data_IF_961973596158
#
_entry.id   IF_961973596158
#
_cell.length_a   1.000
_cell.length_b   1.000
_cell.length_c   1.000
_cell.angle_alpha   90.00
_cell.angle_beta   90.00
_cell.angle_gamma   90.00
#
_symmetry.space_group_name_H-M   'P 1'
#
loop_
_entity.id
_entity.type
_entity.pdbx_description
1 polymer ?
#
# COMPACT_ATOMS: atom_id res chain seq x y z
N UNK A 1 -20.22 -36.27 7.41
CA UNK A 1 -19.33 -35.31 7.67
C UNK A 1 -17.78 -35.21 7.91
N UNK A 2 -17.39 -34.90 6.51
CA UNK A 2 -15.84 -34.25 6.01
C UNK A 2 -15.97 -32.46 7.28
N UNK A 3 -15.05 -32.72 8.02
CA UNK A 3 -14.79 -31.44 8.75
C UNK A 3 -14.56 -30.62 7.56
N UNK A 4 -14.95 -29.29 7.54
CA UNK A 4 -13.87 -28.35 7.25
C UNK A 4 -13.04 -27.59 7.94
N UNK A 5 -12.08 -28.27 7.39
CA UNK A 5 -10.49 -27.49 7.74
C UNK A 5 -10.09 -26.23 7.19
N UNK A 6 -10.49 -25.23 7.72
CA UNK A 6 -10.10 -24.31 6.96
C UNK A 6 -8.34 -24.05 7.12
N UNK A 7 -7.63 -24.39 5.81
CA UNK A 7 -6.88 -24.67 5.73
C UNK A 7 -5.96 -22.97 5.61
N UNK A 8 -5.31 -22.80 6.82
CA UNK A 8 -4.37 -21.70 7.33
C UNK A 8 -3.08 -21.79 6.98
N UNK A 9 -2.44 -20.58 6.26
CA UNK A 9 -0.91 -20.51 5.86
C UNK A 9 -0.18 -20.99 7.48
N UNK A 10 0.64 -22.36 6.58
CA UNK A 10 1.22 -22.93 7.63
C UNK A 10 2.97 -21.95 7.53
N UNK A 11 2.65 -21.45 8.81
CA UNK A 11 3.77 -20.76 9.58
C UNK A 11 5.01 -21.71 10.19
N UNK A 12 5.83 -21.11 9.87
CA UNK A 12 7.21 -21.03 10.58
C UNK A 12 7.20 -19.85 11.38
N UNK A 13 6.75 -19.57 12.56
CA UNK A 13 6.37 -18.44 13.16
C UNK A 13 8.00 -18.30 14.24
N UNK A 14 8.86 -18.79 14.33
CA UNK A 14 10.07 -18.64 14.65
C UNK A 14 11.51 -18.16 13.85
N UNK A 15 10.86 -18.22 12.08
CA UNK A 15 12.06 -17.60 11.39
C UNK A 15 11.80 -15.72 11.59
N UNK A 16 12.78 -14.93 11.88
CA UNK A 16 12.50 -14.13 11.70
C UNK A 16 12.99 -13.37 10.34
N UNK A 17 12.63 -12.06 9.77
CA UNK A 17 13.23 -11.15 8.49
C UNK A 17 14.32 -11.63 8.61
N UNK A 18 15.24 -11.84 6.90
CA UNK A 18 16.50 -12.11 6.96
C UNK A 18 16.97 -10.26 6.37
N UNK A 19 18.37 -10.53 6.96
CA UNK A 19 19.06 -8.97 6.19
C UNK A 19 18.29 -7.61 6.63
N UNK A 20 17.50 -7.27 7.55
CA UNK A 20 16.66 -6.07 8.11
C UNK A 20 18.10 -5.36 9.25
N UNK A 21 19.09 -5.37 8.73
CA UNK A 21 20.26 -4.28 8.66
C UNK A 21 19.98 -2.51 8.68
N UNK A 22 19.61 -1.95 9.45
CA UNK A 22 18.78 -0.75 9.65
C UNK A 22 19.83 0.41 9.27
N UNK A 23 20.30 0.90 8.13
CA UNK A 23 21.11 2.50 8.27
C UNK A 23 20.53 2.88 9.20
N UNK A 24 22.04 3.46 9.85
CA UNK A 24 22.09 4.77 10.52
C UNK A 24 22.15 6.39 9.91
N UNK A 25 21.30 7.06 10.46
CA UNK A 25 21.43 8.33 9.79
C UNK A 25 22.83 9.22 10.02
N UNK A 26 23.76 9.59 8.88
CA UNK A 26 24.82 10.59 9.04
C UNK A 26 24.84 11.40 9.86
N UNK A 27 25.93 11.96 10.41
CA UNK A 27 25.78 13.19 11.59
C UNK A 27 25.32 14.22 10.94
N UNK A 28 25.74 14.70 9.51
CA UNK A 28 25.46 15.56 8.63
C UNK A 28 24.11 15.85 8.60
N UNK A 29 23.67 14.87 8.26
CA UNK A 29 21.95 14.22 8.09
C UNK A 29 21.57 14.52 8.91
N UNK A 30 21.61 14.28 9.80
CA UNK A 30 20.82 14.34 11.11
C UNK A 30 21.05 16.00 12.09
N UNK A 31 21.90 16.39 11.47
CA UNK A 31 22.18 18.00 11.82
C UNK A 31 21.00 18.99 11.41
N UNK A 32 20.86 18.82 10.20
CA UNK A 32 19.85 19.23 8.95
C UNK A 32 18.11 19.21 9.48
N UNK A 33 18.26 18.15 9.64
CA UNK A 33 16.08 17.96 9.99
C UNK A 33 16.29 17.86 11.38
N UNK A 34 14.53 18.18 11.70
CA UNK A 34 14.09 18.19 12.70
C UNK A 34 12.78 17.14 12.70
N UNK A 35 12.29 16.65 13.76
CA UNK A 35 11.33 15.46 13.78
C UNK A 35 10.20 17.00 14.61
N UNK A 36 8.82 16.77 13.67
CA UNK A 36 7.54 17.25 14.03
C UNK A 36 7.15 16.37 15.06
N UNK A 37 6.03 16.91 15.98
CA UNK A 37 5.23 15.71 16.32
C UNK A 37 3.95 16.56 16.36
N UNK A 38 3.00 15.97 15.94
CA UNK A 38 1.43 16.27 16.17
C UNK A 38 0.99 15.74 17.08
N UNK A 39 0.41 16.88 18.36
CA UNK A 39 -0.10 16.55 19.80
C UNK A 39 -1.49 15.50 19.81
N UNK A 40 -2.23 16.23 18.54
CA UNK A 40 -3.61 15.60 17.89
C UNK A 40 -3.82 14.54 17.70
N UNK A 41 -3.05 14.20 16.42
CA UNK A 41 -2.64 12.70 16.01
C UNK A 41 -1.56 11.42 16.21
N UNK A 42 -0.75 12.00 16.75
CA UNK A 42 1.02 11.35 17.20
C UNK A 42 1.77 11.20 16.20
N UNK A 43 1.19 12.00 14.65
CA UNK A 43 2.35 11.71 13.44
C UNK A 43 3.25 12.65 14.06
N UNK A 44 4.85 11.43 13.45
CA UNK A 44 5.90 12.32 13.38
C UNK A 44 6.12 13.01 12.34
N UNK A 45 6.71 13.84 12.34
CA UNK A 45 6.90 14.04 10.56
C UNK A 45 8.07 14.91 10.88
N UNK A 46 9.03 14.19 9.73
CA UNK A 46 10.49 14.70 9.57
C UNK A 46 11.01 16.25 8.15
N UNK A 47 11.26 17.33 8.60
CA UNK A 47 11.35 18.48 7.86
C UNK A 47 12.75 18.48 8.19
N UNK A 48 12.88 19.72 7.05
CA UNK A 48 14.33 20.61 7.24
C UNK A 48 14.60 21.35 8.74
N UNK A 49 15.52 21.51 9.22
CA UNK A 49 15.58 22.39 10.58
C UNK A 49 14.87 24.09 10.13
N UNK A 50 15.02 24.38 8.89
CA UNK A 50 14.88 25.97 8.83
C UNK A 50 13.33 25.46 7.77
N UNK A 51 12.11 24.39 7.97
CA UNK A 51 10.93 24.85 8.20
C UNK A 51 10.77 25.28 9.54
N UNK A 52 9.80 26.56 9.20
CA UNK A 52 8.89 27.53 9.88
C UNK A 52 7.70 26.55 10.72
N UNK A 53 7.05 27.34 11.24
CA UNK A 53 5.55 26.32 11.31
C UNK A 53 5.22 25.86 10.39
N UNK A 54 4.42 24.58 10.89
CA UNK A 54 3.73 23.47 10.28
C UNK A 54 2.74 22.98 10.58
N UNK A 55 1.56 22.42 9.58
CA UNK A 55 0.58 21.69 10.35
C UNK A 55 0.52 20.13 9.58
N UNK A 56 0.27 19.85 10.69
CA UNK A 56 0.38 18.34 10.07
C UNK A 56 -0.72 18.20 9.05
N UNK A 57 0.20 17.06 8.03
CA UNK A 57 0.00 16.74 6.90
C UNK A 57 -1.86 15.44 7.20
N UNK A 58 -2.29 15.59 8.35
CA UNK A 58 -3.24 13.98 8.33
C UNK A 58 -4.02 14.78 9.44
N UNK A 59 -4.04 15.58 9.43
CA UNK A 59 -5.41 16.50 10.58
C UNK A 59 -5.28 17.38 10.75
N UNK A 60 -4.43 18.01 10.04
CA UNK A 60 -4.30 20.19 9.87
C UNK A 60 -4.09 20.37 10.67
N UNK A 61 -3.79 19.85 12.53
CA UNK A 61 -3.47 20.73 13.67
C UNK A 61 -2.29 21.41 13.30
N UNK A 62 -2.29 22.72 13.96
CA UNK A 62 -0.25 22.87 14.16
C UNK A 62 0.13 21.64 15.08
N UNK A 63 1.34 21.69 14.43
CA UNK A 63 2.60 20.89 14.87
C UNK A 63 3.73 21.56 15.74
N UNK A 64 3.77 20.81 16.94
CA UNK A 64 5.19 21.41 17.89
C UNK A 64 6.79 21.11 17.60
N UNK A 65 7.65 21.88 17.01
CA UNK A 65 8.65 21.00 17.08
C UNK A 65 9.51 20.56 18.20
N UNK A 66 9.12 19.29 18.24
CA UNK A 66 10.03 18.63 19.99
C UNK A 66 11.52 18.52 19.54
N UNK A 67 11.93 17.81 20.46
CA UNK A 67 13.69 17.07 20.42
C UNK A 67 13.85 16.91 19.50
N UNK A 68 15.65 16.59 19.57
CA UNK A 68 16.36 16.01 18.56
C UNK A 68 15.50 14.73 18.20
N UNK A 69 16.40 14.93 16.50
CA UNK A 69 16.37 13.48 16.05
C UNK A 69 16.72 12.11 16.58
N UNK A 70 16.17 11.28 17.30
CA UNK A 70 16.44 10.33 18.04
C UNK A 70 15.86 9.05 16.91
N UNK A 71 16.42 8.23 17.28
CA UNK A 71 15.96 6.40 16.48
C UNK A 71 15.09 6.06 15.68
N UNK A 72 15.31 6.69 14.40
CA UNK A 72 14.37 6.24 13.19
C UNK A 72 16.19 5.56 12.13
N UNK A 73 15.49 4.83 11.67
CA UNK A 73 16.54 4.23 10.62
C UNK A 73 16.07 5.71 9.39
N UNK A 74 17.46 5.45 8.55
CA UNK A 74 17.61 5.76 7.71
C UNK A 74 16.94 5.13 6.33
N UNK A 75 16.22 5.92 5.65
CA UNK A 75 15.54 4.77 4.17
C UNK A 75 16.94 4.31 3.53
N UNK A 76 16.35 2.97 3.01
CA UNK A 76 17.37 2.57 1.96
C UNK A 76 16.61 3.16 0.45
N UNK A 77 15.53 3.14 0.14
CA UNK A 77 15.08 4.06 -1.03
C UNK A 77 14.08 5.08 -0.79
N UNK A 78 14.05 5.83 -2.50
CA UNK A 78 12.91 6.80 -1.97
C UNK A 78 12.32 6.34 -3.50
N UNK A 79 11.06 6.61 -3.83
CA UNK A 79 10.10 6.90 -5.11
C UNK A 79 10.27 8.80 -5.02
N UNK A 80 11.13 9.55 -6.15
CA UNK A 80 10.71 10.90 -6.59
C UNK A 80 9.21 11.18 -6.36
N UNK A 81 8.98 12.48 -6.36
CA UNK A 81 7.71 13.10 -7.09
C UNK A 81 7.88 13.17 -8.30
N UNK A 82 6.84 12.86 -9.15
CA UNK A 82 6.21 12.76 -10.43
C UNK A 82 5.48 13.93 -10.85
N UNK A 83 4.66 13.87 -10.04
CA UNK A 83 3.41 14.88 -10.25
C UNK A 83 3.40 15.98 -8.88
N UNK A 84 3.23 16.99 -9.92
CA UNK A 84 3.68 18.22 -9.41
C UNK A 84 2.47 18.65 -8.72
N UNK A 85 2.41 19.27 -7.68
CA UNK A 85 1.09 20.17 -7.13
C UNK A 85 -0.02 20.82 -7.97
N UNK A 86 0.87 21.29 -9.21
CA UNK A 86 -0.65 21.44 -10.01
C UNK A 86 -1.09 20.26 -10.47
N UNK A 87 -0.36 19.79 -10.82
CA UNK A 87 -0.98 18.22 -11.78
C UNK A 87 -2.26 17.38 -10.75
N UNK A 88 -1.28 17.35 -9.48
CA UNK A 88 -1.93 17.11 -8.03
C UNK A 88 -3.28 17.88 -7.90
N UNK A 89 -3.98 19.21 -8.18
CA UNK A 89 -5.04 19.75 -7.87
C UNK A 89 -5.75 19.39 -8.78
N UNK A 90 -5.57 19.47 -10.14
CA UNK A 90 -6.37 18.91 -11.59
C UNK A 90 -6.27 17.73 -11.55
N UNK A 91 -6.19 16.47 -11.04
CA UNK A 91 -6.35 15.40 -10.70
C UNK A 91 -7.61 15.33 -9.43
N UNK A 92 -7.69 16.18 -8.59
CA UNK A 92 -8.41 16.09 -7.59
C UNK A 92 -10.06 17.06 -8.11
N UNK A 93 -9.56 18.01 -9.17
CA UNK A 93 -10.54 18.44 -9.63
C UNK A 93 -11.52 18.09 -10.33
N UNK A 94 -10.84 16.95 -11.47
CA UNK A 94 -11.01 16.17 -12.39
C UNK A 94 -11.92 14.88 -11.19
N UNK A 95 -11.69 14.03 -10.57
CA UNK A 95 -12.22 13.77 -9.36
C UNK A 95 -13.59 13.76 -9.18
N UNK A 96 -13.75 15.47 -8.94
CA UNK A 96 -15.34 15.83 -8.57
C UNK A 96 -15.82 16.00 -9.43
N UNK A 97 -15.58 16.32 -10.98
CA UNK A 97 -16.16 16.50 -12.09
C UNK A 97 -17.63 15.36 -11.94
N UNK A 98 -18.36 16.01 -12.62
CA UNK A 98 -19.71 14.49 -12.59
C UNK A 98 -20.23 14.45 -11.11
N UNK A 99 -20.16 15.34 -10.19
CA UNK A 99 -20.75 15.06 -9.10
C UNK A 99 -21.20 16.09 -7.99
N UNK A 100 -22.60 16.50 -8.92
CA UNK A 100 -23.45 17.72 -8.65
C UNK A 100 -23.83 17.76 -6.71
N UNK A 101 -24.00 16.68 -6.02
CA UNK A 101 -24.37 16.61 -5.22
C UNK A 101 -23.13 16.82 -3.84
N UNK A 102 -21.87 17.04 -4.67
CA UNK A 102 -20.80 17.21 -3.97
C UNK A 102 -20.86 19.14 -3.04
N UNK A 103 -21.02 18.87 -1.91
CA UNK A 103 -20.69 20.76 -1.47
C UNK A 103 -19.44 21.14 -1.71
N UNK A 104 -19.88 22.39 -1.78
CA UNK A 104 -18.46 23.69 -2.40
C UNK A 104 -17.78 23.85 -2.09
N UNK A 105 -17.52 23.38 -0.44
CA UNK A 105 -16.05 23.04 0.14
C UNK A 105 -15.14 22.61 -0.45
N UNK A 106 -15.75 21.14 -0.92
CA UNK A 106 -14.75 20.81 -1.93
C UNK A 106 -13.87 21.23 -3.21
N UNK A 107 -14.78 22.07 -3.55
CA UNK A 107 -14.20 22.57 -4.78
C UNK A 107 -13.78 23.78 -4.88
N UNK A 108 -13.68 24.66 -3.77
CA UNK A 108 -13.11 25.98 -3.34
C UNK A 108 -11.43 25.91 -3.88
N UNK A 109 -11.06 26.71 -4.23
CA UNK A 109 -10.00 26.76 -4.97
C UNK A 109 -9.09 27.41 -3.63
N UNK A 110 -9.29 28.11 -2.39
CA UNK A 110 -8.43 28.13 -1.40
C UNK A 110 -7.91 26.60 -1.06
N UNK A 111 -9.16 25.86 -0.67
CA UNK A 111 -9.25 24.65 -0.45
C UNK A 111 -8.05 23.88 -0.76
N UNK A 112 -8.10 23.50 -2.16
CA UNK A 112 -7.34 23.52 -2.86
C UNK A 112 -5.99 23.96 -2.85
N UNK A 113 -5.77 24.64 -2.37
CA UNK A 113 -4.43 24.87 -2.23
C UNK A 113 -3.81 24.24 -1.24
N UNK A 114 -4.46 23.94 -0.04
CA UNK A 114 -3.82 23.30 1.16
C UNK A 114 -3.33 21.39 0.79
N UNK A 115 -3.38 20.97 -0.24
CA UNK A 115 -2.62 19.58 -0.83
C UNK A 115 -1.64 19.68 -0.35
N UNK A 116 -0.87 18.63 0.76
CA UNK A 116 0.34 19.10 0.40
C UNK A 116 0.88 17.49 0.22
N UNK A 117 2.36 17.37 -0.13
CA UNK A 117 3.11 16.33 -0.45
C UNK A 117 4.15 15.75 1.00
N UNK A 118 4.03 14.26 1.11
CA UNK A 118 4.23 13.94 1.90
C UNK A 118 5.03 12.90 1.58
N UNK A 119 6.25 12.32 1.75
CA UNK A 119 6.72 11.02 1.85
C UNK A 119 6.04 10.16 2.69
N UNK A 120 5.68 8.68 2.39
CA UNK A 120 5.17 8.20 3.43
C UNK A 120 6.16 6.93 3.43
N UNK A 121 6.19 6.66 4.83
CA UNK A 121 7.35 5.20 5.37
C UNK A 121 6.46 3.67 4.89
N UNK A 122 7.41 3.20 3.77
CA UNK A 122 7.04 1.58 3.17
C UNK A 122 8.01 0.98 4.15
N UNK A 123 7.63 -0.29 4.41
CA UNK A 123 8.56 -1.31 4.28
C UNK A 123 8.13 -2.11 3.10
N UNK A 124 9.26 -2.85 2.83
CA UNK A 124 9.43 -3.78 0.92
C UNK A 124 9.95 -4.79 1.91
N UNK A 125 9.16 -5.79 1.58
CA UNK A 125 9.30 -7.24 2.37
C UNK A 125 9.51 -8.67 0.96
N UNK A 126 10.47 -9.12 1.05
CA UNK A 126 10.83 -10.35 -0.04
C UNK A 126 10.43 -11.33 0.55
N UNK A 127 9.96 -12.63 -0.29
CA UNK A 127 9.31 -13.62 0.60
C UNK A 127 9.37 -14.64 -0.88
N UNK A 128 9.05 -15.90 -0.24
CA UNK A 128 9.09 -17.22 -1.40
C UNK A 128 7.72 -17.82 -0.23
N UNK A 129 7.08 -18.39 -1.69
CA UNK A 129 5.90 -19.42 -1.71
C UNK A 129 5.79 -20.55 -2.15
N UNK A 130 5.12 -21.46 -1.59
CA UNK A 130 4.57 -22.41 -2.55
C UNK A 130 2.96 -22.66 -2.19
N UNK A 131 2.55 -22.62 -3.34
CA UNK A 131 1.03 -23.03 -3.80
C UNK A 131 0.51 -24.55 -4.01
N UNK A 132 -0.48 -24.86 -3.50
CA UNK A 132 -1.24 -25.86 -4.11
C UNK A 132 -2.54 -25.93 -3.66
N UNK A 133 -3.09 -25.70 -5.06
CA UNK A 133 -5.00 -25.83 -5.51
C UNK A 133 -5.65 -26.51 -5.83
N UNK A 134 -6.97 -27.03 -5.60
CA UNK A 134 -7.80 -28.09 -6.38
C UNK A 134 -8.87 -27.04 -6.78
N UNK A 135 -9.61 -27.20 -7.71
CA UNK A 135 -10.45 -26.18 -8.32
C UNK A 135 -11.67 -27.53 -8.78
N UNK A 136 -12.87 -27.48 -8.72
CA UNK A 136 -13.79 -27.85 -9.65
C UNK A 136 -14.34 -26.92 -10.70
N UNK A 137 -14.27 -27.33 -11.82
CA UNK A 137 -14.45 -26.83 -13.37
C UNK A 137 -15.46 -27.31 -14.06
N UNK A 138 -15.97 -26.32 -14.87
CA UNK A 138 -17.16 -27.26 -15.75
C UNK A 138 -16.85 -26.46 -17.13
N UNK A 139 -17.12 -27.03 -18.60
CA UNK A 139 -17.60 -27.05 -19.49
C UNK A 139 -19.15 -26.75 -19.91
N UNK A 140 -19.64 -26.28 -20.94
CA UNK A 140 -20.98 -26.61 -20.66
C UNK A 140 -21.43 -26.12 -22.11
N UNK A 141 -22.19 -26.99 -22.68
CA UNK A 141 -22.17 -27.17 -24.21
C UNK A 141 -23.52 -27.13 -24.74
N UNK A 142 -23.95 -25.86 -25.92
CA UNK A 142 -25.83 -25.83 -25.71
C UNK A 142 -25.51 -26.64 -27.24
N UNK A 143 -26.70 -27.03 -27.56
CA UNK A 143 -27.40 -26.89 -28.62
C UNK A 143 -28.65 -27.14 -28.82
N UNK A 144 -29.25 -27.27 -30.32
CA UNK A 144 -31.05 -27.15 -30.16
C UNK A 144 -31.42 -27.88 -31.04
N UNK A 145 -32.44 -28.84 -31.34
CA UNK A 145 -33.14 -29.51 -32.33
C UNK A 145 -34.57 -29.11 -32.46
N UNK A 146 -35.25 -29.27 -33.42
CA UNK A 146 -36.69 -29.02 -34.01
C UNK A 146 -37.62 -29.04 -32.80
N UNK A 147 -37.34 -29.43 -31.91
CA UNK A 147 -38.23 -30.58 -30.73
C UNK A 147 -37.69 -29.57 -29.26
N UNK A 148 -36.45 -29.42 -29.10
CA UNK A 148 -35.42 -30.03 -27.69
C UNK A 148 -33.98 -28.38 -28.03
N UNK A 149 -33.89 -28.06 -26.39
CA UNK A 149 -32.87 -27.21 -26.43
C UNK A 149 -31.93 -28.31 -25.32
N UNK A 150 -30.57 -28.45 -25.57
CA UNK A 150 -30.04 -29.59 -24.86
C UNK A 150 -28.96 -28.17 -24.18
N UNK A 151 -28.42 -28.95 -23.03
CA UNK A 151 -27.56 -28.12 -22.05
C UNK A 151 -26.74 -29.39 -21.68
N UNK A 152 -25.47 -29.87 -21.89
CA UNK A 152 -24.35 -30.93 -21.29
C UNK A 152 -23.39 -30.13 -20.17
N UNK A 153 -23.14 -30.73 -19.26
CA UNK A 153 -22.51 -29.53 -18.25
C UNK A 153 -21.20 -30.67 -18.22
N UNK A 154 -20.26 -30.35 -18.36
CA UNK A 154 -18.86 -31.46 -18.20
C UNK A 154 -18.31 -31.27 -17.03
N UNK A 155 -17.87 -31.84 -15.66
CA UNK A 155 -17.15 -31.36 -14.46
C UNK A 155 -15.77 -32.28 -14.41
N UNK A 156 -15.17 -30.61 -14.18
CA UNK A 156 -13.65 -31.26 -13.93
C UNK A 156 -13.17 -30.98 -13.06
N UNK A 157 -11.87 -31.74 -12.21
CA UNK A 157 -11.00 -31.88 -11.17
C UNK A 157 -9.89 -31.16 -11.46
N UNK A 158 -9.66 -30.02 -11.01
CA UNK A 158 -8.32 -28.91 -12.04
C UNK A 158 -7.29 -29.11 -10.85
N UNK A 159 -6.29 -29.77 -10.72
CA UNK A 159 -4.82 -29.10 -9.68
C UNK A 159 -4.20 -28.35 -10.27
N UNK A 160 -3.56 -27.31 -8.91
CA UNK A 160 -2.25 -26.83 -9.71
C UNK A 160 -1.29 -26.80 -8.66
N UNK A 161 0.02 -26.47 -8.36
CA UNK A 161 0.94 -26.77 -7.82
C UNK A 161 2.42 -25.28 -8.30
N UNK A 162 2.72 -24.59 -7.65
CA UNK A 162 4.23 -23.75 -7.74
C UNK A 162 4.29 -22.93 -6.95
N UNK A 163 5.60 -22.19 -6.99
CA UNK A 163 6.30 -21.42 -6.29
C UNK A 163 6.20 -19.91 -6.83
N UNK A 164 5.65 -19.08 -5.85
CA UNK A 164 5.94 -17.63 -6.78
C UNK A 164 6.69 -17.11 -5.59
N UNK A 165 7.98 -16.00 -6.03
CA UNK A 165 8.44 -15.35 -5.34
C UNK A 165 8.16 -13.75 -5.41
N UNK A 166 7.91 -13.07 -4.45
CA UNK A 166 7.51 -11.89 -4.13
C UNK A 166 9.35 -10.72 -3.70
N UNK A 167 8.63 -10.00 -4.27
CA UNK A 167 10.03 -8.69 -4.41
C UNK A 167 8.95 -7.68 -4.33
N UNK A 168 10.13 -6.91 -2.98
CA UNK A 168 9.24 -5.64 -2.35
C UNK A 168 8.09 -5.45 -2.12
N UNK A 169 7.12 -6.04 -1.78
CA UNK A 169 5.64 -6.14 -1.25
C UNK A 169 5.67 -4.95 -0.49
N UNK A 170 5.33 -4.23 -1.08
CA UNK A 170 4.96 -2.53 0.00
C UNK A 170 3.97 -2.77 1.49
N UNK A 171 3.97 -2.37 2.63
CA UNK A 171 3.23 -2.01 3.04
C UNK A 171 3.74 -1.00 4.11
N UNK A 172 2.88 0.00 4.25
CA UNK A 172 2.81 1.79 4.54
C UNK A 172 3.61 1.39 6.00
N UNK A 173 4.45 2.20 7.10
CA UNK A 173 4.77 1.33 8.45
C UNK A 173 3.85 2.97 9.24
N UNK A 174 3.00 3.57 9.05
CA UNK A 174 2.46 4.80 9.64
C UNK A 174 0.77 4.16 9.73
N UNK A 175 0.55 4.40 11.17
CA UNK A 175 -0.67 4.27 12.42
C UNK A 175 -1.09 5.87 12.61
N UNK A 176 -0.61 6.88 11.45
CA UNK A 176 -1.28 7.85 11.52
C UNK A 176 -2.09 7.88 9.63
N UNK A 177 -1.86 7.38 8.94
CA UNK A 177 -2.60 7.10 7.68
C UNK A 177 -3.50 5.76 7.65
N UNK A 178 -4.68 5.96 6.88
CA UNK A 178 -5.48 4.62 6.68
C UNK A 178 -5.00 3.67 5.63
N UNK A 179 -4.90 2.29 5.98
CA UNK A 179 -3.75 1.56 5.36
C UNK A 179 -4.41 1.13 4.13
N UNK A 180 -6.19 1.03 4.03
CA UNK A 180 -6.99 0.88 2.96
C UNK A 180 -6.57 2.00 1.63
N UNK A 181 -6.63 3.47 2.36
CA UNK A 181 -6.54 4.54 1.52
C UNK A 181 -4.68 4.23 0.99
N UNK A 182 -4.19 3.89 1.70
CA UNK A 182 -2.54 3.42 0.88
C UNK A 182 -2.69 2.60 0.07
N UNK A 183 -3.00 1.22 0.19
CA UNK A 183 -3.14 0.15 -0.81
C UNK A 183 -4.24 0.53 -1.91
N UNK A 184 -5.14 1.56 -1.90
CA UNK A 184 -5.92 2.21 -2.78
C UNK A 184 -5.17 2.90 -3.85
N UNK A 185 -4.36 3.69 -3.51
CA UNK A 185 -3.01 4.53 -4.72
C UNK A 185 -2.19 3.62 -5.18
N UNK A 186 -2.01 2.32 -5.01
CA UNK A 186 -0.92 1.51 -6.07
C UNK A 186 -1.39 1.29 -6.85
N UNK A 187 -0.92 0.80 -7.76
CA UNK A 187 0.53 0.49 -8.05
C UNK A 187 1.45 1.43 -7.70
N UNK A 188 2.75 1.49 -7.52
CA UNK A 188 3.89 2.20 -7.39
C UNK A 188 4.89 1.40 -8.68
N UNK A 189 5.39 2.36 -9.65
CA UNK A 189 6.44 1.68 -10.55
C UNK A 189 7.77 1.70 -10.05
N UNK A 190 8.32 0.29 -9.43
CA UNK A 190 9.66 0.39 -9.60
C UNK A 190 10.92 0.61 -10.00
N UNK A 191 10.83 0.70 -10.71
CA UNK A 191 11.57 0.94 -12.08
C UNK A 191 12.44 2.52 -11.49
N UNK A 192 11.29 3.30 -11.02
CA UNK A 192 12.24 4.55 -10.57
C UNK A 192 12.32 5.22 -9.03
N UNK A 193 12.28 3.64 -8.36
CA UNK A 193 12.87 3.08 -7.30
C UNK A 193 14.47 3.82 -7.00
N UNK A 194 14.58 4.60 -6.52
CA UNK A 194 16.08 4.71 -6.51
C UNK A 194 16.89 5.03 -4.95
N UNK A 195 18.18 4.74 -4.40
CA UNK A 195 18.67 4.75 -3.58
C UNK A 195 18.71 6.16 -2.79
N UNK A 196 17.83 6.08 -1.20
CA UNK A 196 17.96 7.53 -0.82
C UNK A 196 18.91 8.66 -0.94
N UNK A 197 18.91 9.66 -1.11
CA UNK A 197 19.07 10.67 -0.55
C UNK A 197 18.81 11.36 -0.18
N UNK A 198 19.23 12.80 0.51
CA UNK A 198 18.74 13.77 1.61
C UNK A 198 18.11 14.42 0.72
N UNK A 199 18.65 14.97 -0.51
CA UNK A 199 18.24 16.18 -1.76
C UNK A 199 16.76 16.06 -2.19
N UNK A 200 16.42 14.55 -1.93
CA UNK A 200 14.64 14.18 -2.25
C UNK A 200 14.21 14.94 -1.47
N UNK A 201 14.61 15.38 -0.25
CA UNK A 201 13.42 15.63 0.99
C UNK A 201 13.45 17.14 0.97
N UNK A 202 14.40 17.90 -0.20
CA UNK A 202 14.25 19.55 0.30
C UNK A 202 12.51 19.72 -0.34
N UNK A 203 12.47 20.93 0.34
CA UNK A 203 11.36 21.23 0.49
C UNK A 203 9.79 20.17 0.44
N UNK A 204 9.69 19.39 0.82
CA UNK A 204 8.96 18.08 1.37
C UNK A 204 8.92 17.40 2.34
N UNK A 205 7.82 17.14 3.33
CA UNK A 205 7.62 16.44 4.21
C UNK A 205 7.99 15.18 4.51
N UNK A 206 8.62 14.57 4.97
CA UNK A 206 8.36 12.72 5.22
C UNK A 206 8.09 12.23 6.37
N UNK A 207 6.97 11.56 6.61
CA UNK A 207 6.56 10.94 7.39
C UNK A 207 7.47 9.71 8.65
N UNK A 208 7.38 9.69 9.28
CA UNK A 208 8.20 8.51 10.21
C UNK A 208 7.70 7.35 10.76
N UNK A 209 8.00 6.20 10.32
CA UNK A 209 7.53 4.84 10.87
C UNK A 209 7.20 5.06 12.03
N UNK A 210 6.33 4.63 12.50
CA UNK A 210 6.06 4.25 13.87
C UNK A 210 5.15 2.52 13.92
N UNK A 211 5.40 1.83 12.87
CA UNK A 211 5.36 0.57 12.96
C UNK A 211 7.08 -0.21 12.60
N UNK A 212 6.61 -1.22 13.51
CA UNK A 212 8.63 -1.96 12.82
C UNK A 212 7.94 -3.12 11.66
N UNK A 213 8.69 -3.77 10.79
CA UNK A 213 8.41 -4.90 10.44
C UNK A 213 7.91 -6.01 10.76
N UNK A 214 8.09 -6.20 12.04
CA UNK A 214 7.78 -7.87 12.50
C UNK A 214 6.35 -7.74 12.91
N UNK A 215 5.55 -6.13 13.22
CA UNK A 215 4.32 -5.93 13.76
C UNK A 215 3.64 -6.02 12.40
N UNK A 216 3.86 -5.50 10.99
CA UNK A 216 3.52 -5.86 9.74
C UNK A 216 3.41 -7.15 9.04
N UNK A 217 4.18 -7.96 9.72
CA UNK A 217 4.19 -9.77 8.87
C UNK A 217 2.82 -9.90 9.01
N UNK A 218 1.47 -9.65 9.62
CA UNK A 218 0.21 -10.54 9.52
C UNK A 218 -0.36 -9.48 7.77
N UNK A 219 0.02 -8.20 7.70
CA UNK A 219 -0.69 -7.37 6.60
C UNK A 219 0.30 -8.05 5.12
N UNK A 220 1.33 -8.31 5.26
CA UNK A 220 2.41 -9.19 4.45
C UNK A 220 1.74 -10.28 3.85
N UNK A 221 1.46 -11.15 4.67
CA UNK A 221 0.90 -12.21 4.51
C UNK A 221 -0.48 -12.43 4.01
N UNK A 222 -1.71 -11.38 4.56
CA UNK A 222 -2.95 -11.72 3.68
C UNK A 222 -2.52 -10.94 2.39
N UNK A 223 -1.49 -10.01 1.84
CA UNK A 223 -1.07 -9.53 0.82
C UNK A 223 -0.89 -10.55 -0.33
N UNK A 224 -0.36 -10.98 0.12
CA UNK A 224 0.54 -12.25 -0.43
C UNK A 224 -0.09 -13.65 -0.94
N UNK A 225 -1.31 -13.81 0.02
CA UNK A 225 -1.92 -14.86 0.29
C UNK A 225 -3.19 -14.70 -1.11
N UNK A 226 -3.79 -13.54 -0.85
CA UNK A 226 -4.50 -13.28 -2.12
C UNK A 226 -3.96 -13.32 -2.96
N UNK A 227 -2.70 -12.42 -3.64
CA UNK A 227 -2.30 -12.71 -4.57
C UNK A 227 -1.62 -13.90 -5.25
N UNK A 228 -1.09 -15.01 -4.40
CA UNK A 228 -1.00 -16.20 -4.77
C UNK A 228 -2.27 -16.63 -5.23
N UNK A 229 -3.60 -16.77 -4.61
CA UNK A 229 -4.87 -17.04 -5.01
C UNK A 229 -5.03 -16.62 -6.48
N UNK A 230 -5.22 -15.28 -6.55
CA UNK A 230 -5.76 -14.97 -7.85
C UNK A 230 -4.61 -15.37 -8.68
N UNK A 231 -3.60 -15.77 -9.01
CA UNK A 231 -2.15 -16.00 -9.64
C UNK A 231 -2.75 -17.32 -10.33
N UNK A 232 -3.12 -18.01 -8.78
CA UNK A 232 -3.59 -19.69 -9.14
C UNK A 232 -4.84 -19.67 -9.92
N UNK A 233 -5.43 -19.24 -9.68
CA UNK A 233 -7.17 -19.12 -10.16
C UNK A 233 -6.75 -18.24 -11.61
N UNK A 234 -6.20 -17.46 -11.86
CA UNK A 234 -6.55 -16.93 -13.19
C UNK A 234 -5.37 -18.04 -14.10
N UNK A 235 -4.74 -18.65 -13.57
CA UNK A 235 -4.11 -20.25 -14.21
C UNK A 235 -4.63 -21.13 -14.62
N UNK A 236 -6.12 -21.42 -14.06
CA UNK A 236 -7.64 -21.98 -14.35
C UNK A 236 -8.41 -21.43 -15.72
N UNK A 237 -7.76 -22.01 -16.99
CA UNK A 237 -8.29 -21.03 -18.13
C UNK A 237 -8.89 -22.21 -18.99
N UNK A 238 -10.25 -21.41 -19.85
CA UNK A 238 -11.12 -22.38 -20.97
C UNK A 238 -12.00 -23.09 -20.00
N UNK A 239 -12.21 -22.98 -19.08
CA UNK A 239 -13.62 -23.63 -18.36
C UNK A 239 -14.80 -22.57 -17.97
N UNK A 240 -16.11 -22.61 -18.27
CA UNK A 240 -17.21 -22.15 -17.82
C UNK A 240 -17.53 -21.20 -16.38
N UNK A 241 -17.12 -22.27 -15.75
CA UNK A 241 -16.95 -22.18 -14.38
C UNK A 241 -15.89 -22.71 -13.71
N UNK A 242 -15.27 -22.37 -12.57
CA UNK A 242 -14.27 -22.50 -12.00
C UNK A 242 -14.53 -21.81 -10.67
N UNK A 243 -14.85 -23.03 -9.27
CA UNK A 243 -14.74 -22.89 -8.01
C UNK A 243 -13.79 -23.25 -7.15
N UNK A 244 -12.85 -22.76 -6.39
CA UNK A 244 -12.05 -23.20 -5.57
C UNK A 244 -12.20 -24.88 -4.59
N UNK A 245 -11.53 -25.28 -4.01
CA UNK A 245 -12.43 -26.50 -3.17
C UNK A 245 -10.70 -26.91 -2.27
N UNK A 246 -9.65 -26.65 -2.28
CA UNK A 246 -8.55 -27.12 -1.58
C UNK A 246 -7.44 -25.56 -2.22
N UNK A 247 -7.23 -24.98 -0.76
CA UNK A 247 -6.51 -23.58 -1.11
C UNK A 247 -5.12 -23.93 0.24
N UNK A 248 -4.06 -24.08 -0.10
CA UNK A 248 -2.75 -24.22 0.66
C UNK A 248 -1.68 -23.11 -0.06
N UNK A 249 -1.50 -22.61 1.07
CA UNK A 249 -0.40 -21.71 0.97
C UNK A 249 0.84 -21.66 1.64
N UNK A 250 2.28 -22.07 1.54
CA UNK A 250 2.91 -21.90 3.09
C UNK A 250 4.09 -21.23 1.81
N UNK A 251 4.47 -20.30 3.02
CA UNK A 251 5.97 -19.48 3.43
C UNK A 251 7.22 -20.19 3.11
N UNK A 252 7.83 -20.32 2.01
CA UNK A 252 9.30 -21.36 2.13
C UNK A 252 10.29 -20.78 2.99
N UNK A 253 10.18 -19.23 2.73
CA UNK A 253 11.41 -18.51 3.08
C UNK A 253 10.82 -17.31 3.30
N UNK A 254 11.35 -16.29 4.42
CA UNK A 254 11.65 -14.97 4.54
C UNK A 254 12.68 -14.28 4.08
N UNK A 255 12.76 -13.40 3.45
CA UNK A 255 13.95 -12.63 2.70
C UNK A 255 14.14 -11.57 3.40
N UNK A 256 14.28 -10.27 2.34
CA UNK A 256 14.91 -9.19 3.22
C UNK A 256 13.78 -8.18 3.22
N UNK A 257 14.03 -7.46 4.14
CA UNK A 257 13.29 -6.43 4.39
C UNK A 257 13.98 -4.79 4.05
N UNK A 258 13.65 -3.91 3.20
CA UNK A 258 14.19 -2.60 3.56
C UNK A 258 13.04 -1.56 3.81
N UNK A 259 13.38 -0.09 4.06
CA UNK A 259 12.79 0.85 4.17
C UNK A 259 12.38 1.41 2.97
N UNK A 260 11.43 2.47 2.64
CA UNK A 260 11.29 3.04 1.39
C UNK A 260 10.82 4.38 1.93
N UNK A 261 10.77 5.31 1.05
CA UNK A 261 10.18 6.27 1.18
C UNK A 261 8.52 6.95 -0.65
N UNK A 262 7.60 6.89 0.29
CA UNK A 262 7.24 6.82 -1.41
C UNK A 262 6.14 7.85 -1.11
N UNK A 263 6.03 9.27 -2.49
CA UNK A 263 5.64 10.11 -2.63
C UNK A 263 3.91 9.92 -2.38
N UNK A 264 3.21 10.90 -1.95
CA UNK A 264 1.76 10.89 -1.89
C UNK A 264 1.53 12.69 -1.18
N UNK A 265 0.56 12.57 -2.22
CA UNK A 265 -0.32 14.24 -2.07
C UNK A 265 -1.43 13.85 -1.02
N UNK A 266 -1.51 14.21 -0.20
CA UNK A 266 -2.48 14.99 0.93
C UNK A 266 -3.70 15.74 0.79
N UNK A 267 -4.66 15.23 0.93
CA UNK A 267 -5.66 16.44 1.05
C UNK A 267 -6.79 16.37 2.44
N UNK A 268 -6.86 17.04 3.53
CA UNK A 268 -8.19 16.85 4.46
C UNK A 268 -9.52 17.86 4.18
N UNK A 269 -10.71 17.75 3.72
CA UNK A 269 -11.46 18.72 3.59
C UNK A 269 -12.39 18.05 5.50
N UNK A 270 -12.50 19.66 6.05
CA UNK A 270 -13.55 19.42 7.01
C UNK A 270 -14.77 19.91 6.43
N UNK A 271 -15.62 19.11 6.97
CA UNK A 271 -17.01 18.87 6.63
C UNK A 271 -18.17 18.34 7.57
N UNK A 272 -19.19 19.15 7.99
CA UNK A 272 -20.26 18.73 8.65
C UNK A 272 -19.46 17.67 10.00
N UNK A 273 -18.31 18.36 10.67
CA UNK A 273 -17.78 17.64 11.73
C UNK A 273 -16.80 16.32 11.44
N UNK A 274 -16.76 16.20 9.93
CA UNK A 274 -16.25 14.94 9.78
C UNK A 274 -15.27 15.43 9.11
N UNK A 275 -14.08 15.07 9.52
CA UNK A 275 -12.71 14.60 8.18
C UNK A 275 -13.01 13.78 6.92
N UNK A 276 -12.38 14.49 5.76
CA UNK A 276 -12.90 13.51 4.73
C UNK A 276 -11.28 14.02 4.28
N UNK A 277 -10.26 12.40 3.62
CA UNK A 277 -9.35 12.13 3.64
C UNK A 277 -8.84 11.89 2.18
N UNK A 278 -8.50 12.84 1.17
CA UNK A 278 -8.08 12.11 -0.42
C UNK A 278 -6.87 11.90 -0.10
N UNK A 279 -6.11 11.09 -0.84
CA UNK A 279 -4.66 10.75 -1.20
C UNK A 279 -4.70 10.26 -2.80
N UNK A 280 -3.79 10.94 -3.16
CA UNK A 280 -3.29 10.66 -4.51
C UNK A 280 -1.54 9.84 -4.84
N UNK A 281 -1.30 9.13 -5.21
CA UNK A 281 0.36 8.31 -5.61
C UNK A 281 1.21 9.72 -6.02
N UNK A 282 1.77 10.26 -5.64
CA UNK A 282 2.80 11.75 -6.14
C UNK A 282 4.10 10.97 -7.55
N UNK A 283 3.96 9.84 -7.46
CA UNK A 283 4.35 9.20 -8.81
C UNK A 283 3.33 8.87 -9.84
N UNK A 284 2.17 8.15 -9.97
CA UNK A 284 1.53 7.57 -11.21
C UNK A 284 0.39 8.33 -11.40
N UNK A 285 0.38 9.46 -10.27
CA UNK A 285 -1.46 10.21 -10.12
C UNK A 285 -2.77 9.35 -9.98
N UNK A 286 -2.65 8.54 -9.52
CA UNK A 286 -3.91 7.25 -9.25
C UNK A 286 -4.37 8.17 -7.53
N UNK A 287 -5.72 8.47 -7.69
CA UNK A 287 -6.10 8.69 -6.86
C UNK A 287 -7.21 8.37 -5.83
N UNK A 288 -7.27 8.56 -5.02
CA UNK A 288 -8.82 7.84 -4.05
C UNK A 288 -9.47 8.92 -2.82
#
# INVERSE_FOLDING_TARGET
KLAEQQDTVEEDKTEKWKGFEPEQWQSDEKSNMAVWNCPSCGAEILAEKTTGSTVCPYCDNPMIMPEQFKDSYRPDYIIPFMKSKKEAKQALKAHYEGKPLLPKVFKDENHLEEIRAVYVPFWLFDLDTAGRFSYEATKTRVWEDDDYNYTATRFYHVARAGKINFRKIPVDGSKAIDDTMMEAIEPYEYQDLTEFNMSYLSGYMADKYDQEPDELTGRVYERMEQSVKDCFEASVKGYATVTPKQEKVTVTNKGEVKYGLFPVWFLNTKWNGKTYSFAMNGQTGKMV
#
